data_IF_426309370763
#
_entry.id   IF_426309370763
#
_cell.length_a   1.000
_cell.length_b   1.000
_cell.length_c   1.000
_cell.angle_alpha   90.00
_cell.angle_beta   90.00
_cell.angle_gamma   90.00
#
_symmetry.space_group_name_H-M   'P 1'
#
loop_
_entity.id
_entity.type
_entity.pdbx_description
1 polymer ?
#
# COMPACT_ATOMS: atom_id res chain seq x y z
N UNK A 1 -11.82 6.49 6.43
CA UNK A 1 -11.83 4.98 6.93
C UNK A 1 -10.90 4.12 6.71
N UNK A 2 -10.27 3.49 7.62
CA UNK A 2 -9.46 2.00 7.18
C UNK A 2 -9.99 1.41 7.02
N UNK A 3 -9.92 0.75 5.68
CA UNK A 3 -10.38 -0.48 4.80
C UNK A 3 -9.48 -1.72 5.76
N UNK A 4 -9.99 -3.21 5.89
CA UNK A 4 -9.68 -4.33 6.77
C UNK A 4 -8.18 -4.37 6.14
N UNK A 5 -8.04 -4.06 4.91
CA UNK A 5 -6.55 -4.19 3.97
C UNK A 5 -6.18 -2.76 3.91
N UNK A 6 -4.81 -2.66 3.20
CA UNK A 6 -4.34 -1.64 1.89
C UNK A 6 -4.14 -2.11 1.14
N UNK A 7 -4.84 -1.54 -0.25
CA UNK A 7 -4.91 -2.10 -1.09
C UNK A 7 -4.40 -0.91 -2.47
N UNK A 8 -3.84 -1.52 -3.39
CA UNK A 8 -3.30 -0.61 -4.92
C UNK A 8 -4.03 1.23 -4.47
N UNK A 9 -3.51 1.94 -4.45
CA UNK A 9 -4.74 3.20 -4.42
C UNK A 9 -4.91 3.76 -3.08
N UNK A 10 -5.05 3.01 -1.80
CA UNK A 10 -5.51 3.36 -0.83
C UNK A 10 -4.49 4.60 -0.74
N UNK A 11 -4.76 5.71 0.08
CA UNK A 11 -4.43 6.97 0.48
C UNK A 11 -3.13 6.64 1.45
N UNK A 12 -2.17 7.44 2.03
CA UNK A 12 -1.14 7.87 2.29
C UNK A 12 -1.34 9.01 3.45
N UNK A 13 -1.07 9.02 4.75
CA UNK A 13 -1.37 9.86 5.45
C UNK A 13 -0.41 11.36 4.95
N UNK A 14 0.60 10.98 4.31
CA UNK A 14 1.54 11.80 3.78
C UNK A 14 1.28 12.35 2.26
N UNK A 15 -0.41 12.65 1.95
CA UNK A 15 -0.90 13.24 0.73
C UNK A 15 -0.62 12.21 -0.79
N UNK A 16 0.29 11.16 -0.25
CA UNK A 16 0.23 10.13 -1.60
C UNK A 16 -0.42 8.92 -1.73
N UNK A 17 -0.03 7.99 -2.37
CA UNK A 17 -0.86 6.81 -2.50
C UNK A 17 -0.22 5.42 -2.51
N UNK A 18 -0.99 4.06 -2.22
CA UNK A 18 0.37 2.99 -2.75
C UNK A 18 -0.03 2.42 -4.18
N UNK A 19 1.05 2.36 -4.67
CA UNK A 19 0.66 2.05 -6.31
C UNK A 19 1.23 0.71 -6.51
N UNK A 20 1.96 -0.33 -5.74
CA UNK A 20 2.13 -1.89 -5.77
C UNK A 20 1.62 -2.74 -4.81
N UNK A 21 0.72 -3.42 -5.06
CA UNK A 21 0.88 -4.77 -4.54
C UNK A 21 0.73 -6.53 -4.81
N UNK A 22 0.66 -7.31 -3.73
CA UNK A 22 0.79 -8.68 -4.55
C UNK A 22 -0.58 -8.83 -5.36
N UNK A 23 -0.53 -9.01 -6.70
CA UNK A 23 -1.27 -9.97 -7.62
C UNK A 23 -1.74 -11.40 -7.06
N UNK A 24 -1.15 -11.99 -6.59
CA UNK A 24 -1.74 -13.35 -5.89
C UNK A 24 -2.66 -12.72 -4.72
N UNK A 25 -3.13 -11.69 -3.87
CA UNK A 25 -3.33 -11.75 -3.18
C UNK A 25 -4.10 -10.44 -3.43
N UNK A 26 -5.68 -10.33 -3.84
CA UNK A 26 -6.61 -9.56 -4.62
C UNK A 26 -7.66 -9.24 -3.69
N UNK A 27 -8.64 -8.25 -3.49
CA UNK A 27 -9.63 -8.02 -3.14
C UNK A 27 -10.37 -7.36 -4.13
N UNK A 28 -11.56 -7.76 -4.51
CA UNK A 28 -12.31 -7.19 -5.32
C UNK A 28 -11.38 -7.01 -6.84
N UNK A 29 -10.55 -7.98 -6.78
CA UNK A 29 -9.18 -7.54 -8.15
C UNK A 29 -8.39 -6.49 -7.53
N UNK A 30 -8.44 -5.89 -7.23
CA UNK A 30 -7.21 -4.81 -6.32
C UNK A 30 -6.37 -5.51 -5.59
N UNK A 31 -4.84 -5.42 -6.18
CA UNK A 31 -3.55 -6.37 -5.35
C UNK A 31 -3.82 -5.50 -4.13
N UNK A 32 -3.52 -6.56 -3.00
CA UNK A 32 -3.12 -5.93 -1.49
C UNK A 32 -1.71 -5.81 -1.49
N UNK A 33 -1.66 -4.64 -0.96
CA UNK A 33 0.00 -4.12 0.04
C UNK A 33 0.55 -4.57 0.56
N UNK A 34 2.17 -5.49 0.73
CA UNK A 34 2.57 -6.24 1.56
C UNK A 34 3.76 -5.62 1.99
N UNK A 35 4.79 -6.02 3.16
CA UNK A 35 5.85 -5.44 3.34
C UNK A 35 6.63 -5.74 2.18
N UNK A 36 7.56 -4.39 1.72
CA UNK A 36 8.49 -4.51 0.68
C UNK A 36 7.78 -3.50 -0.44
N UNK A 37 6.31 -3.89 -0.57
CA UNK A 37 5.23 -2.69 -1.29
C UNK A 37 5.88 -1.16 -1.76
N UNK A 38 5.10 -0.76 -2.74
CA UNK A 38 5.65 1.14 -2.61
C UNK A 38 4.36 2.00 -2.90
N UNK A 39 4.91 3.36 -1.93
CA UNK A 39 3.89 4.05 -2.32
C UNK A 39 4.53 5.52 -2.39
N UNK A 40 3.67 6.26 -2.97
CA UNK A 40 4.62 7.60 -3.41
C UNK A 40 4.03 8.68 -2.12
N UNK A 41 4.95 9.45 -1.85
CA UNK A 41 5.06 10.50 -1.10
C UNK A 41 5.61 11.96 -1.94
N UNK A 42 4.74 12.82 -2.24
CA UNK A 42 4.78 14.10 -2.70
C UNK A 42 5.15 14.97 -1.99
N UNK A 43 5.60 14.96 -0.81
CA UNK A 43 5.90 16.18 -0.74
C UNK A 43 7.33 16.48 -0.62
N UNK A 44 8.15 14.74 -0.53
CA UNK A 44 9.80 15.09 -0.89
C UNK A 44 9.82 14.29 -2.20
N UNK A 45 8.90 14.21 -3.31
CA UNK A 45 8.75 13.32 -4.57
C UNK A 45 10.06 12.20 -4.71
N UNK A 46 9.18 11.53 -3.14
CA UNK A 46 9.97 9.74 -3.65
C UNK A 46 9.11 8.71 -3.53
N UNK A 47 9.31 7.74 -3.66
CA UNK A 47 8.87 6.32 -3.47
C UNK A 47 9.36 5.84 -2.09
N UNK A 48 8.46 5.44 -1.12
CA UNK A 48 8.39 5.54 0.25
C UNK A 48 8.30 3.15 0.10
N UNK A 49 9.03 2.85 0.88
CA UNK A 49 8.83 1.37 0.91
C UNK A 49 7.63 1.10 2.19
N UNK A 50 6.74 -0.02 2.75
CA UNK A 50 5.72 -0.24 3.31
C UNK A 50 7.08 -1.49 3.74
N UNK A 51 7.38 -0.54 5.23
CA UNK A 51 8.10 -1.49 6.07
C UNK A 51 7.62 -2.25 7.55
N UNK A 52 6.42 -2.22 7.33
CA UNK A 52 5.32 -3.13 8.57
C UNK A 52 4.45 -3.48 8.01
N UNK A 53 3.78 -4.28 8.52
CA UNK A 53 2.34 -5.08 8.01
C UNK A 53 1.66 -5.91 9.49
N UNK A 54 0.78 -6.73 8.70
CA UNK A 54 0.47 -7.84 10.09
C UNK A 54 1.49 -9.30 10.11
N UNK A 55 1.83 -9.90 10.60
CA UNK A 55 3.04 -10.67 10.92
C UNK A 55 2.33 -12.28 10.39
N UNK A 56 1.19 -12.11 10.63
CA UNK A 56 0.64 -13.28 10.71
C UNK A 56 -0.81 -13.67 9.21
N UNK A 57 -0.84 -12.57 8.15
CA UNK A 57 -0.90 -12.19 6.95
C UNK A 57 -0.18 -13.35 6.01
#
# INVERSE_FOLDING_TARGET
MATPYIVVGCPTTGGGQVISGNSMFQIEGTPIACVGDKATYPKHKTVATIISGDPHM
#
